data_IF_169507986529
#
_entry.id   IF_169507986529
#
_cell.length_a   1.000
_cell.length_b   1.000
_cell.length_c   1.000
_cell.angle_alpha   90.00
_cell.angle_beta   90.00
_cell.angle_gamma   90.00
#
_symmetry.space_group_name_H-M   'P 1'
#
loop_
_entity.id
_entity.type
_entity.pdbx_description
1 polymer ?
#
# COMPACT_ATOMS: atom_id res chain seq x y z
N UNK A 1 2.74 -20.49 -17.23
CA UNK A 1 2.87 -21.77 -16.20
C UNK A 1 2.78 -21.15 -14.96
N UNK A 2 2.59 -22.27 -14.20
CA UNK A 2 2.93 -21.65 -12.53
C UNK A 2 3.88 -22.80 -11.86
N UNK A 3 4.80 -22.67 -11.29
CA UNK A 3 5.76 -23.32 -10.61
C UNK A 3 5.99 -23.08 -9.11
N UNK A 4 6.31 -24.12 -8.28
CA UNK A 4 6.81 -23.69 -6.83
C UNK A 4 7.86 -23.39 -6.69
N UNK A 5 8.18 -22.68 -5.74
CA UNK A 5 9.35 -22.40 -5.26
C UNK A 5 10.07 -22.53 -3.81
N UNK A 6 10.64 -23.00 -3.40
CA UNK A 6 11.20 -23.81 -1.96
C UNK A 6 12.50 -23.33 -1.86
N UNK A 7 11.98 -21.96 -0.39
CA UNK A 7 12.82 -21.40 0.43
C UNK A 7 13.15 -21.42 1.09
N UNK A 8 14.38 -22.04 1.74
CA UNK A 8 15.03 -22.63 3.09
C UNK A 8 15.26 -21.03 4.09
N UNK A 9 14.35 -20.54 4.95
CA UNK A 9 14.32 -19.30 5.35
C UNK A 9 14.16 -19.97 7.05
N UNK A 10 14.78 -18.72 7.92
CA UNK A 10 14.67 -19.05 9.62
C UNK A 10 12.84 -19.34 10.21
N UNK A 11 12.73 -20.21 11.08
CA UNK A 11 11.70 -20.88 11.56
C UNK A 11 10.85 -19.66 12.27
N UNK A 12 11.66 -18.67 12.44
CA UNK A 12 10.71 -17.30 13.57
C UNK A 12 10.33 -16.72 12.30
N UNK A 13 11.42 -16.19 11.41
CA UNK A 13 10.39 -15.19 10.04
C UNK A 13 10.02 -16.02 9.45
N UNK A 14 9.51 -16.91 8.88
CA UNK A 14 8.71 -17.90 8.46
C UNK A 14 7.51 -17.66 9.51
N UNK A 15 6.84 -17.92 10.73
CA UNK A 15 6.05 -17.48 11.72
C UNK A 15 5.29 -16.34 11.50
N UNK A 16 6.13 -15.57 11.93
CA UNK A 16 5.77 -13.87 11.52
C UNK A 16 5.23 -13.32 9.98
N UNK A 17 6.02 -13.79 9.27
CA UNK A 17 5.84 -13.53 7.65
C UNK A 17 4.11 -14.17 7.45
N UNK A 18 3.88 -15.34 8.20
CA UNK A 18 2.28 -16.20 8.11
C UNK A 18 1.35 -14.97 9.02
N UNK A 19 2.05 -14.60 9.95
CA UNK A 19 0.81 -13.46 10.95
C UNK A 19 0.62 -12.49 10.13
N UNK A 20 1.69 -11.84 9.81
CA UNK A 20 1.65 -10.72 8.59
C UNK A 20 0.95 -10.86 7.82
N UNK A 21 0.50 -12.16 6.97
CA UNK A 21 -0.18 -12.06 6.14
C UNK A 21 -1.29 -12.35 5.89
N UNK A 22 -2.08 -12.99 7.51
CA UNK A 22 -3.31 -13.25 7.98
C UNK A 22 -3.82 -11.28 8.14
N UNK A 23 -3.10 -10.87 8.74
CA UNK A 23 -3.45 -9.61 9.11
C UNK A 23 -3.89 -8.28 7.70
N UNK A 24 -3.24 -8.71 6.83
CA UNK A 24 -3.34 -8.39 5.35
C UNK A 24 -4.33 -8.61 4.89
N UNK A 25 -4.32 -9.85 5.10
CA UNK A 25 -5.89 -10.85 4.51
C UNK A 25 -5.17 -10.90 2.97
N UNK A 26 -4.21 -11.55 2.68
CA UNK A 26 -3.25 -11.59 1.61
C UNK A 26 -2.31 -13.03 1.86
N UNK A 27 -2.42 -13.78 0.69
CA UNK A 27 -1.86 -15.20 1.21
C UNK A 27 -0.36 -14.79 0.93
N UNK A 28 0.79 -15.55 1.97
CA UNK A 28 1.91 -15.18 1.92
C UNK A 28 2.46 -15.29 0.54
N UNK A 29 2.10 -16.48 -0.15
CA UNK A 29 2.67 -16.90 -1.60
C UNK A 29 2.81 -15.47 -2.18
N UNK A 30 1.17 -15.11 -2.17
CA UNK A 30 1.21 -13.80 -3.10
C UNK A 30 1.71 -12.67 -3.00
N UNK A 31 2.12 -12.64 -1.46
CA UNK A 31 2.84 -11.34 -1.15
C UNK A 31 4.01 -11.49 -1.89
N UNK A 32 4.87 -12.72 -1.92
CA UNK A 32 6.14 -12.36 -2.15
C UNK A 32 5.99 -12.88 -3.91
N UNK A 33 5.12 -13.67 -4.21
CA UNK A 33 5.02 -13.13 -6.25
C UNK A 33 4.87 -12.10 -6.24
N UNK A 34 3.87 -11.02 -5.74
CA UNK A 34 4.25 -9.61 -6.42
C UNK A 34 5.37 -9.14 -5.55
N UNK A 35 5.97 -9.50 -4.68
CA UNK A 35 7.48 -8.37 -4.08
C UNK A 35 8.64 -9.48 -5.77
N UNK A 36 8.62 -10.15 -5.82
CA UNK A 36 9.20 -10.72 -6.95
C UNK A 36 9.45 -10.31 -8.35
N UNK A 37 7.92 -9.81 -8.85
CA UNK A 37 7.56 -9.59 -9.88
C UNK A 37 7.98 -7.69 -9.94
N UNK A 38 8.23 -6.75 -8.69
CA UNK A 38 8.51 -5.89 -8.50
C UNK A 38 10.09 -5.77 -8.51
N UNK A 39 10.33 -6.83 -7.97
CA UNK A 39 12.26 -6.57 -8.53
C UNK A 39 12.57 -7.52 -9.33
N UNK A 40 11.98 -7.71 -10.38
CA UNK A 40 12.46 -8.71 -11.76
C UNK A 40 11.85 -7.79 -12.79
N UNK A 41 10.97 -6.55 -12.41
CA UNK A 41 10.32 -5.69 -13.49
C UNK A 41 11.27 -4.82 -13.77
N UNK A 42 11.98 -4.99 -15.50
CA UNK A 42 13.03 -4.29 -16.30
C UNK A 42 12.68 -2.99 -16.20
N UNK A 43 13.39 -2.07 -15.19
CA UNK A 43 12.99 -0.66 -14.83
C UNK A 43 12.85 0.54 -16.38
N UNK A 44 11.25 0.60 -16.41
CA UNK A 44 11.25 1.83 -17.16
C UNK A 44 11.56 2.73 -15.86
N UNK A 45 12.92 3.20 -16.59
CA UNK A 45 13.84 3.84 -15.56
C UNK A 45 12.97 6.11 -15.92
N UNK A 46 11.90 5.69 -16.21
CA UNK A 46 11.28 6.86 -16.28
C UNK A 46 9.42 6.97 -15.58
N UNK A 47 9.56 7.55 -14.58
CA UNK A 47 8.82 8.11 -14.06
C UNK A 47 7.86 7.26 -13.34
N UNK A 48 7.79 6.11 -12.60
CA UNK A 48 6.97 6.22 -11.18
C UNK A 48 7.34 6.93 -9.91
N UNK A 49 7.20 8.20 -9.92
CA UNK A 49 7.78 8.77 -8.13
C UNK A 49 6.25 8.20 -7.43
N UNK A 50 5.81 7.71 -7.65
CA UNK A 50 4.40 6.95 -6.77
C UNK A 50 4.10 5.74 -6.63
N UNK A 51 3.89 4.66 -5.37
CA UNK A 51 3.83 3.41 -5.75
C UNK A 51 1.96 3.37 -6.28
N UNK A 52 1.96 1.76 -6.79
CA UNK A 52 0.14 2.03 -7.02
C UNK A 52 -1.08 2.06 -6.30
N UNK A 53 -0.35 2.17 -4.63
CA UNK A 53 -1.38 2.27 -3.99
C UNK A 53 -1.40 4.19 -3.38
N UNK A 54 0.10 4.90 -3.75
CA UNK A 54 -0.56 6.23 -3.59
C UNK A 54 -0.86 6.99 -4.71
N UNK A 55 -0.67 6.47 -6.06
CA UNK A 55 -1.67 6.35 -7.00
C UNK A 55 -3.35 6.78 -7.29
N UNK A 56 -3.52 5.37 -6.43
CA UNK A 56 -4.95 5.12 -6.25
C UNK A 56 -5.40 6.27 -4.97
N UNK A 57 -5.09 6.59 -4.59
CA UNK A 57 -5.16 7.40 -3.36
C UNK A 57 -5.20 8.61 -3.72
N UNK A 58 -4.39 9.09 -4.55
CA UNK A 58 -3.69 10.61 -5.12
C UNK A 58 -4.82 11.45 -5.76
N UNK A 59 -5.72 10.06 -6.48
CA UNK A 59 -7.30 10.30 -7.68
C UNK A 59 -8.26 10.87 -7.12
N UNK A 60 -8.35 10.43 -5.75
CA UNK A 60 -9.30 10.48 -5.07
C UNK A 60 -10.28 11.68 -4.37
N UNK A 61 -9.03 12.24 -4.07
CA UNK A 61 -9.37 13.87 -3.82
C UNK A 61 -8.65 14.94 -4.51
N UNK A 62 -9.54 15.54 -5.11
CA UNK A 62 -9.88 16.33 -6.14
C UNK A 62 -8.99 17.95 -5.16
N UNK A 63 -8.13 18.69 -5.50
CA UNK A 63 -7.37 19.51 -5.19
C UNK A 63 -8.46 20.46 -5.03
N UNK A 64 -9.83 20.78 -5.55
CA UNK A 64 -10.52 21.63 -4.97
C UNK A 64 -11.33 21.25 -3.93
N UNK A 65 -11.23 20.10 -4.02
CA UNK A 65 -12.18 19.79 -2.64
C UNK A 65 -11.61 19.96 -1.52
N UNK A 66 -10.24 19.89 -1.35
CA UNK A 66 -9.00 19.68 -0.13
C UNK A 66 -9.44 21.25 0.27
N UNK A 67 -9.29 22.31 -0.32
CA UNK A 67 -9.12 23.95 0.19
C UNK A 67 -10.82 23.90 0.68
N UNK A 68 -11.61 23.99 -0.09
CA UNK A 68 -13.30 24.03 0.77
C UNK A 68 -13.36 22.75 2.26
N UNK A 69 -12.67 22.07 2.22
CA UNK A 69 -12.23 21.37 3.34
C UNK A 69 -11.76 21.75 4.57
N UNK A 70 -10.87 22.43 4.19
CA UNK A 70 -9.71 23.07 5.62
C UNK A 70 -11.03 24.54 6.29
N UNK A 71 -11.31 25.23 5.47
CA UNK A 71 -12.30 25.75 5.81
C UNK A 71 -13.69 25.40 6.96
N UNK A 72 -14.63 24.39 6.21
CA UNK A 72 -15.58 24.26 6.56
C UNK A 72 -15.09 23.33 7.93
N UNK A 73 -14.06 23.15 8.04
CA UNK A 73 -13.42 22.05 9.14
C UNK A 73 -12.92 22.97 10.59
N UNK A 74 -12.43 24.18 10.37
CA UNK A 74 -12.65 25.14 11.02
C UNK A 74 -13.22 25.77 11.35
N UNK A 75 -14.31 26.16 10.54
CA UNK A 75 -15.73 26.46 11.44
C UNK A 75 -16.39 25.36 12.29
N UNK A 76 -16.20 24.17 11.75
CA UNK A 76 -16.96 23.15 12.87
C UNK A 76 -16.55 23.11 14.04
N UNK A 77 -14.84 23.26 14.39
CA UNK A 77 -14.35 23.15 15.43
C UNK A 77 -14.54 24.85 16.26
N UNK A 78 -14.99 25.68 15.28
CA UNK A 78 -14.69 26.91 16.04
C UNK A 78 -16.31 26.92 16.76
N UNK A 79 -17.20 26.06 16.29
CA UNK A 79 -18.14 26.15 16.52
C UNK A 79 -18.64 25.18 17.60
N UNK A 80 -18.02 23.74 17.92
CA UNK A 80 -17.69 22.65 18.18
C UNK A 80 -17.21 23.39 20.01
N UNK A 81 -16.32 24.08 20.03
CA UNK A 81 -15.49 24.87 21.06
C UNK A 81 -15.79 26.08 21.76
N UNK A 82 -17.21 26.74 21.46
CA UNK A 82 -17.91 27.67 21.68
C UNK A 82 -18.45 27.60 22.92
#
# INVERSE_FOLDING_TARGET
MQAKLTLSLDKELIAQAKEFSRRQHKSLSKMVENYLRQATSPSSLEENSLTPLVKELSGLIKPSQADRHVEEYSDYLAEKYR
#
